data_IF_131272450876
#
_entry.id   IF_131272450876
#
_cell.length_a   1.000
_cell.length_b   1.000
_cell.length_c   1.000
_cell.angle_alpha   90.00
_cell.angle_beta   90.00
_cell.angle_gamma   90.00
#
_symmetry.space_group_name_H-M   'P 1'
#
loop_
_entity.id
_entity.type
_entity.pdbx_description
1 polymer ?
#
# COMPACT_ATOMS: atom_id res chain seq x y z
N UNK A 1 6.99 -11.83 16.16
CA UNK A 1 8.33 -11.51 15.58
C UNK A 1 8.50 -10.41 14.72
N UNK A 2 8.90 -9.41 15.31
CA UNK A 2 8.86 -8.03 14.53
C UNK A 2 9.76 -7.83 13.69
N UNK A 3 8.93 -7.67 12.57
CA UNK A 3 9.42 -7.70 11.15
C UNK A 3 10.54 -7.13 10.73
N UNK A 4 12.02 -7.45 10.53
CA UNK A 4 13.41 -7.45 10.43
C UNK A 4 13.32 -6.40 9.66
N UNK A 5 14.05 -4.61 10.19
CA UNK A 5 13.91 -3.94 8.99
C UNK A 5 15.48 -4.40 8.40
N UNK A 6 15.30 -4.48 6.91
CA UNK A 6 16.83 -5.19 6.30
C UNK A 6 17.23 -4.34 5.58
N UNK A 7 18.31 -4.37 4.77
CA UNK A 7 19.34 -3.65 3.58
C UNK A 7 18.36 -3.56 2.77
N UNK A 8 18.48 -2.46 1.65
CA UNK A 8 17.78 -2.54 0.36
C UNK A 8 18.10 -3.66 -0.72
N UNK A 9 19.10 -4.12 -0.95
CA UNK A 9 19.38 -5.84 -1.59
C UNK A 9 18.36 -6.45 -1.01
N UNK A 10 18.91 -7.21 0.37
CA UNK A 10 17.37 -8.12 1.23
C UNK A 10 16.00 -7.42 0.97
N UNK A 11 16.10 -6.33 0.83
CA UNK A 11 14.45 -5.96 0.88
C UNK A 11 13.88 -6.53 -0.97
N UNK A 12 14.73 -5.77 -1.74
CA UNK A 12 14.69 -6.39 -3.18
C UNK A 12 14.80 -7.56 -3.62
N UNK A 13 15.23 -8.28 -2.97
CA UNK A 13 15.31 -10.04 -3.34
C UNK A 13 14.35 -10.19 -2.88
N UNK A 14 13.47 -9.99 -1.30
CA UNK A 14 12.13 -10.58 -0.43
C UNK A 14 11.08 -9.82 -1.76
N UNK A 15 11.16 -9.15 -2.26
CA UNK A 15 9.68 -8.27 -3.25
C UNK A 15 9.78 -9.43 -4.71
N UNK A 16 10.65 -10.29 -5.27
CA UNK A 16 10.63 -11.39 -6.44
C UNK A 16 9.99 -12.26 -6.56
N UNK A 17 8.59 -12.30 -5.23
CA UNK A 17 7.93 -13.09 -5.64
C UNK A 17 6.36 -12.17 -5.17
N UNK A 18 5.36 -12.81 -5.22
CA UNK A 18 4.25 -12.40 -4.46
C UNK A 18 4.19 -12.34 -3.35
N UNK A 19 4.50 -10.92 -2.58
CA UNK A 19 4.09 -11.00 -1.61
C UNK A 19 3.62 -9.79 -0.91
N UNK A 20 1.97 -9.35 -1.88
CA UNK A 20 0.64 -8.84 -1.92
C UNK A 20 -0.33 -10.00 -1.34
N UNK A 21 0.05 -10.93 -1.73
CA UNK A 21 -0.57 -12.40 -1.36
C UNK A 21 -1.97 -12.50 -2.38
N UNK A 22 -1.53 -12.00 -3.73
CA UNK A 22 -2.49 -12.30 -5.01
C UNK A 22 -3.26 -10.93 -5.11
N UNK A 23 -3.67 -9.98 -3.84
CA UNK A 23 -3.73 -8.70 -3.89
C UNK A 23 -3.13 -7.58 -5.14
N UNK A 24 -3.86 -6.53 -5.88
CA UNK A 24 -3.21 -5.75 -6.65
C UNK A 24 -2.02 -4.71 -6.28
N UNK A 25 -1.95 -4.53 -4.98
CA UNK A 25 -1.36 -3.60 -4.14
C UNK A 25 -1.73 -3.47 -2.70
N UNK A 26 -0.52 -3.28 -1.96
CA UNK A 26 -0.83 -3.53 -0.15
C UNK A 26 0.26 -2.09 -0.16
N UNK A 27 -0.60 -1.98 0.66
CA UNK A 27 -0.30 -0.32 1.73
C UNK A 27 0.02 -0.86 2.63
N UNK A 28 1.43 -0.26 3.59
CA UNK A 28 1.81 -0.61 4.54
C UNK A 28 2.20 0.54 5.78
N UNK A 29 1.57 0.63 6.91
CA UNK A 29 1.78 1.95 7.60
C UNK A 29 2.62 1.64 9.06
N UNK A 30 3.48 2.19 9.56
CA UNK A 30 4.12 2.11 10.59
C UNK A 30 3.57 2.02 11.76
N UNK A 31 4.09 1.25 12.89
CA UNK A 31 2.90 1.27 14.05
C UNK A 31 3.76 2.49 14.81
N UNK A 32 5.12 3.62 14.70
CA UNK A 32 5.57 4.25 15.55
C UNK A 32 4.93 6.15 14.80
N UNK A 33 5.11 6.00 13.77
CA UNK A 33 4.45 6.94 12.98
C UNK A 33 2.73 6.99 13.71
N UNK A 34 2.30 6.49 13.54
CA UNK A 34 0.90 5.88 13.54
C UNK A 34 0.42 6.52 15.45
N UNK A 35 1.26 5.89 15.92
CA UNK A 35 1.14 6.21 17.71
C UNK A 35 1.58 8.36 17.65
N UNK A 36 2.38 8.31 17.13
CA UNK A 36 2.72 9.81 17.17
C UNK A 36 1.63 10.91 16.42
N UNK A 37 0.83 10.39 15.44
CA UNK A 37 -0.45 10.88 15.41
C UNK A 37 -1.70 10.93 15.89
N UNK A 38 -1.73 9.58 16.71
CA UNK A 38 -2.68 9.13 17.57
C UNK A 38 -2.77 9.75 19.00
N UNK A 39 -1.05 10.32 19.47
CA UNK A 39 -1.12 10.92 20.58
C UNK A 39 -1.56 12.41 20.55
N UNK A 40 -1.41 12.63 19.35
CA UNK A 40 -1.30 14.49 18.71
C UNK A 40 -2.70 14.17 19.20
N UNK A 41 -3.53 13.25 18.11
CA UNK A 41 -4.73 13.21 18.16
C UNK A 41 -5.38 13.35 19.24
N UNK A 42 -5.05 12.94 20.97
CA UNK A 42 -5.25 12.12 21.95
C UNK A 42 -5.40 13.95 22.86
N UNK A 43 -3.85 14.39 22.79
CA UNK A 43 -3.83 15.60 23.69
C UNK A 43 -4.86 16.55 23.06
N UNK A 44 -5.56 16.80 21.98
CA UNK A 44 -6.15 17.82 21.13
C UNK A 44 -7.54 17.74 21.79
N UNK A 45 -8.20 16.57 22.58
CA UNK A 45 -9.32 16.25 22.92
C UNK A 45 -9.47 16.56 24.71
N UNK A 46 -9.78 17.76 25.09
CA UNK A 46 -9.70 18.13 26.69
C UNK A 46 -10.42 17.15 27.46
N UNK A 47 -11.83 16.10 26.33
CA UNK A 47 -12.44 14.84 27.12
C UNK A 47 -11.66 14.23 27.30
N UNK A 48 -10.59 13.67 27.41
CA UNK A 48 -9.82 12.16 27.65
C UNK A 48 -8.95 12.88 29.19
N UNK A 49 -8.79 13.90 29.31
CA UNK A 49 -8.15 14.61 30.24
C UNK A 49 -8.27 14.32 31.79
N UNK A 50 -9.80 14.58 32.20
CA UNK A 50 -10.68 14.29 33.27
C UNK A 50 -12.18 13.92 33.22
N UNK A 51 -11.48 12.45 33.18
CA UNK A 51 -13.08 11.34 33.11
C UNK A 51 -13.49 11.38 34.44
N UNK A 52 -14.46 11.31 35.06
CA UNK A 52 -15.40 11.85 35.83
C UNK A 52 -16.30 10.12 36.61
N UNK A 53 -16.40 9.35 37.22
CA UNK A 53 -17.01 8.37 37.67
C UNK A 53 -17.80 7.89 38.87
N UNK A 54 -18.68 7.31 38.90
CA UNK A 54 -19.45 7.00 40.24
C UNK A 54 -19.83 5.54 39.57
N UNK A 55 -19.49 4.67 40.62
CA UNK A 55 -20.01 3.13 40.90
C UNK A 55 -20.32 2.89 42.42
N UNK A 56 -21.28 2.23 42.44
CA UNK A 56 -21.98 1.48 43.69
C UNK A 56 -22.19 0.67 43.91
N UNK A 57 -21.45 -0.20 44.74
CA UNK A 57 -21.35 -1.36 45.20
C UNK A 57 -22.36 -1.56 46.47
N UNK A 58 -23.22 -2.58 46.33
CA UNK A 58 -24.14 -2.81 47.55
C UNK A 58 -23.67 -4.63 48.39
N UNK A 59 -23.26 -4.25 49.67
CA UNK A 59 -24.15 -5.38 50.63
C UNK A 59 -24.71 -5.61 51.22
N UNK A 60 -26.00 -6.15 51.45
CA UNK A 60 -26.95 -5.79 52.07
C UNK A 60 -27.41 -4.81 53.17
N UNK A 61 -26.87 -4.45 53.94
CA UNK A 61 -27.14 -2.87 54.59
C UNK A 61 -25.84 -2.05 54.69
N UNK A 62 -25.08 -2.11 53.93
CA UNK A 62 -23.44 -1.57 53.43
C UNK A 62 -23.58 -1.20 51.89
N UNK A 63 -23.75 0.42 51.93
CA UNK A 63 -23.55 0.53 50.21
C UNK A 63 -22.24 1.97 50.17
N UNK A 64 -21.24 1.08 49.23
CA UNK A 64 -19.87 1.83 48.95
C UNK A 64 -19.70 2.40 47.25
N UNK A 65 -19.69 3.82 47.41
CA UNK A 65 -20.38 4.66 46.14
C UNK A 65 -18.38 4.82 45.87
N UNK A 66 -17.96 4.71 44.75
CA UNK A 66 -16.55 4.64 44.51
C UNK A 66 -16.85 5.86 43.30
N UNK A 67 -15.72 7.10 43.76
CA UNK A 67 -16.01 7.89 42.87
C UNK A 67 -14.81 8.46 42.05
N UNK A 68 -14.21 8.21 41.32
CA UNK A 68 -13.28 8.78 40.16
C UNK A 68 -12.84 9.83 39.73
N UNK A 69 -12.10 9.96 39.83
CA UNK A 69 -11.36 11.55 38.59
C UNK A 69 -9.62 10.74 37.83
N UNK A 70 -10.79 10.42 36.91
CA UNK A 70 -9.28 9.49 36.03
C UNK A 70 -8.91 10.42 34.90
N UNK A 71 -7.13 10.62 34.39
CA UNK A 71 -6.83 11.21 33.61
C UNK A 71 -6.14 10.06 32.84
N UNK A 72 -6.82 9.69 31.38
CA UNK A 72 -6.17 8.46 30.66
C UNK A 72 -4.99 8.93 29.96
N UNK A 73 -3.69 8.57 30.37
CA UNK A 73 -2.20 9.49 28.94
C UNK A 73 -2.89 8.73 27.89
N UNK A 74 -1.78 9.12 26.94
CA UNK A 74 -1.94 9.05 25.64
C UNK A 74 -2.02 7.45 25.00
N UNK A 75 -2.81 6.91 24.34
CA UNK A 75 -2.54 5.58 23.98
C UNK A 75 -1.36 5.43 23.52
N UNK A 76 -0.75 4.11 23.89
CA UNK A 76 0.16 3.08 22.91
C UNK A 76 -0.57 2.09 22.26
N UNK A 77 -0.17 2.02 20.63
CA UNK A 77 -0.88 1.73 19.67
C UNK A 77 0.18 0.42 19.68
N UNK A 78 -0.11 -1.10 19.42
CA UNK A 78 0.07 -2.12 18.76
C UNK A 78 -0.38 -2.90 18.16
N UNK A 79 -0.26 -3.67 17.16
CA UNK A 79 -1.18 -4.29 16.28
C UNK A 79 -0.86 -6.20 16.80
N UNK A 80 -2.08 -6.41 17.22
CA UNK A 80 -1.86 -8.04 17.20
C UNK A 80 -2.09 -8.97 15.75
N UNK A 81 -1.07 -9.86 15.92
CA UNK A 81 -0.62 -10.50 14.58
C UNK A 81 -1.44 -12.35 15.30
N UNK A 82 -2.03 -12.44 16.17
CA UNK A 82 -2.51 -13.93 16.51
C UNK A 82 -3.91 -14.01 15.74
N UNK A 83 -4.29 -13.00 15.51
CA UNK A 83 -5.90 -12.81 15.06
C UNK A 83 -6.08 -12.95 13.11
N UNK A 84 -7.18 -13.64 13.10
CA UNK A 84 -6.83 -13.48 11.18
C UNK A 84 -7.75 -11.95 10.78
N UNK A 85 -8.13 -11.31 11.90
CA UNK A 85 -8.37 -9.87 11.48
C UNK A 85 -7.80 -9.08 12.14
N UNK A 86 -7.19 -8.00 11.17
CA UNK A 86 -6.60 -6.76 12.08
C UNK A 86 -6.87 -6.18 13.40
N UNK A 87 -6.40 -6.61 14.51
CA UNK A 87 -6.65 -5.75 15.59
C UNK A 87 -5.53 -5.04 16.25
N UNK A 88 -5.89 -4.12 17.25
CA UNK A 88 -5.09 -2.91 17.59
C UNK A 88 -5.32 -3.06 19.20
N UNK A 89 -3.89 -3.25 19.91
CA UNK A 89 -3.89 -2.93 21.20
C UNK A 89 -3.58 -1.35 21.79
N UNK A 90 -4.56 -1.15 22.14
CA UNK A 90 -3.92 0.19 22.51
C UNK A 90 -4.32 0.41 24.45
N UNK A 91 -2.53 0.62 25.02
CA UNK A 91 -2.53 1.07 25.88
C UNK A 91 -2.45 2.41 26.75
N UNK A 92 -3.13 2.74 27.49
CA UNK A 92 -3.21 3.97 28.13
C UNK A 92 -2.76 4.16 29.81
N UNK A 93 -1.93 5.05 30.01
CA UNK A 93 -1.50 5.13 31.63
C UNK A 93 -3.22 5.62 32.30
N UNK A 94 -3.00 4.44 33.60
CA UNK A 94 -4.45 5.46 34.64
C UNK A 94 -3.48 6.16 35.34
N UNK A 95 -4.22 7.66 35.47
CA UNK A 95 -3.97 8.09 36.42
C UNK A 95 -4.97 9.22 37.37
N UNK A 96 -4.75 9.60 38.49
CA UNK A 96 -5.98 10.46 39.03
C UNK A 96 -5.95 10.02 40.50
N UNK A 97 -7.33 10.02 40.72
CA UNK A 97 -7.93 9.57 42.29
C UNK A 97 -8.89 8.76 42.43
N UNK A 98 -9.04 8.29 43.38
CA UNK A 98 -10.54 7.72 43.81
C UNK A 98 -10.74 7.47 44.77
N UNK A 99 -11.51 8.18 45.22
CA UNK A 99 -12.94 8.37 46.52
C UNK A 99 -13.64 7.49 46.90
N UNK A 100 -13.63 6.91 47.87
CA UNK A 100 -14.25 5.97 48.70
C UNK A 100 -15.55 6.05 49.72
N UNK A 101 -16.79 6.22 49.56
CA UNK A 101 -17.37 6.81 50.68
C UNK A 101 -17.96 5.37 50.78
N UNK A 102 -18.71 5.39 52.21
CA UNK A 102 -19.45 4.24 52.86
C UNK A 102 -20.39 4.34 53.44
N UNK A 103 -21.85 3.52 52.84
CA UNK A 103 -23.02 4.12 53.93
C UNK A 103 -23.43 2.85 54.88
N UNK A 104 -23.08 2.97 56.04
CA UNK A 104 -23.93 1.89 56.52
C UNK A 104 -25.00 2.11 57.28
N UNK A 105 -26.14 1.09 57.68
CA UNK A 105 -27.10 1.77 58.29
C UNK A 105 -27.86 2.66 57.94
N UNK A 106 -27.84 2.91 56.73
CA UNK A 106 -28.18 4.37 56.20
C UNK A 106 -27.40 5.52 56.58
N UNK A 107 -26.04 5.80 57.51
CA UNK A 107 -25.20 6.66 58.16
C UNK A 107 -24.23 6.71 56.93
N UNK A 108 -23.79 7.95 55.76
CA UNK A 108 -22.72 8.02 55.12
C UNK A 108 -21.21 8.54 55.90
N UNK A 109 -20.51 7.64 55.46
CA UNK A 109 -19.01 8.18 55.90
C UNK A 109 -18.51 8.30 54.59
N UNK A 110 -17.87 9.34 54.31
CA UNK A 110 -17.14 10.19 53.36
C UNK A 110 -15.82 9.86 53.12
N UNK A 111 -15.38 9.42 52.35
CA UNK A 111 -14.00 8.94 52.04
C UNK A 111 -12.73 10.12 51.31
N UNK A 112 -11.60 10.07 51.90
CA UNK A 112 -10.77 10.97 51.47
C UNK A 112 -10.46 10.48 50.19
N UNK A 113 -9.96 11.65 49.39
CA UNK A 113 -9.22 10.99 48.13
C UNK A 113 -7.86 10.19 48.10
N UNK A 114 -7.86 9.73 47.30
CA UNK A 114 -6.53 8.86 47.35
C UNK A 114 -5.81 8.46 45.80
N UNK A 115 -5.03 9.01 45.76
CA UNK A 115 -4.17 8.96 44.85
C UNK A 115 -3.64 7.96 44.06
N UNK A 116 -4.08 7.79 42.51
CA UNK A 116 -3.67 6.12 42.00
C UNK A 116 -2.03 6.90 41.67
N UNK A 117 -1.49 5.49 41.95
CA UNK A 117 -0.26 5.64 41.73
C UNK A 117 0.43 5.60 40.20
N UNK A 118 1.26 6.93 40.24
CA UNK A 118 1.83 7.23 38.75
C UNK A 118 2.13 5.81 38.62
N UNK A 119 2.33 5.80 37.17
CA UNK A 119 2.99 5.00 36.28
C UNK A 119 2.50 2.89 36.56
N UNK A 120 2.12 2.93 37.31
CA UNK A 120 1.71 1.41 37.79
C UNK A 120 0.54 0.57 37.07
N UNK A 121 -0.76 1.27 36.94
CA UNK A 121 -1.72 0.77 36.21
C UNK A 121 -1.80 1.68 35.00
N UNK A 122 -2.53 0.83 33.90
CA UNK A 122 -2.62 0.47 32.30
C UNK A 122 -3.92 0.21 32.24
N UNK A 123 -4.32 0.76 31.28
CA UNK A 123 -6.09 0.54 30.67
C UNK A 123 -5.83 0.08 29.26
N UNK A 124 -5.30 -1.68 29.14
CA UNK A 124 -5.44 -1.79 27.79
C UNK A 124 -6.38 -2.59 27.49
N UNK A 125 -6.72 -2.12 25.91
CA UNK A 125 -7.88 -2.10 25.12
C UNK A 125 -7.50 -2.72 23.53
N UNK A 126 -7.95 -3.95 23.60
CA UNK A 126 -7.86 -4.67 22.08
C UNK A 126 -8.88 -4.63 21.73
N UNK A 127 -8.91 -3.96 20.24
CA UNK A 127 -10.11 -3.63 19.28
C UNK A 127 -10.14 -4.19 18.14
N UNK A 128 -11.15 -4.68 17.20
CA UNK A 128 -10.87 -4.51 15.86
C UNK A 128 -10.91 -3.36 15.10
N UNK A 129 -9.91 -3.57 13.66
CA UNK A 129 -10.05 -2.54 13.24
C UNK A 129 -10.79 -2.44 11.80
N UNK A 130 -12.11 -1.85 11.94
CA UNK A 130 -13.28 -2.39 10.54
C UNK A 130 -12.82 -0.82 9.47
N UNK A 131 -13.67 -1.16 8.70
CA UNK A 131 -14.06 -0.13 7.78
C UNK A 131 -15.29 0.40 7.77
N UNK A 132 -15.73 1.86 7.86
CA UNK A 132 -17.28 2.62 8.10
C UNK A 132 -17.04 3.29 6.92
N UNK A 133 -18.12 2.86 6.04
CA UNK A 133 -18.64 3.90 4.77
C UNK A 133 -20.25 4.12 5.15
N UNK A 134 -20.32 5.83 5.69
CA UNK A 134 -21.46 6.40 5.68
C UNK A 134 -21.68 5.92 7.65
N UNK A 135 -23.29 5.35 7.41
CA UNK A 135 -23.14 4.51 8.61
C UNK A 135 -23.13 2.75 8.53
N UNK A 136 -22.85 2.38 7.77
CA UNK A 136 -22.64 1.07 7.56
C UNK A 136 -21.30 1.00 7.78
N UNK A 137 -20.89 -0.48 9.24
CA UNK A 137 -19.72 -0.87 9.60
C UNK A 137 -19.34 -2.07 8.95
N UNK A 138 -18.70 -2.47 8.39
CA UNK A 138 -17.52 -3.40 7.48
C UNK A 138 -16.63 -4.49 8.80
N UNK A 139 -16.91 -5.32 9.59
CA UNK A 139 -17.09 -5.92 10.55
C UNK A 139 -16.69 -7.67 10.17
N UNK A 140 -17.42 -8.05 9.46
CA UNK A 140 -17.23 -9.70 9.01
C UNK A 140 -17.14 -10.34 7.64
N UNK A 141 -16.51 -8.79 6.96
CA UNK A 141 -16.50 -9.46 5.63
C UNK A 141 -15.02 -9.49 5.36
N UNK A 142 -14.90 -10.49 4.82
CA UNK A 142 -13.49 -10.87 4.00
C UNK A 142 -12.59 -9.74 3.09
N UNK A 143 -13.61 -9.48 2.25
CA UNK A 143 -12.84 -8.23 1.65
C UNK A 143 -14.15 -7.04 1.56
N UNK A 144 -14.22 -5.49 2.02
CA UNK A 144 -15.00 -4.84 1.65
C UNK A 144 -14.95 -4.13 -0.12
N UNK A 145 -16.18 -3.99 -0.19
CA UNK A 145 -16.11 -4.15 -1.76
C UNK A 145 -16.93 -2.31 -2.12
N UNK A 146 -16.28 -1.69 -3.06
CA UNK A 146 -17.27 -0.51 -3.71
C UNK A 146 -18.19 -1.05 -4.52
N UNK A 147 -19.15 -1.65 -5.07
CA UNK A 147 -20.08 -2.56 -5.79
C UNK A 147 -21.24 -1.56 -5.94
N UNK A 148 -21.41 0.10 -6.33
CA UNK A 148 -22.27 0.35 -6.76
C UNK A 148 -21.89 2.22 -7.50
N UNK A 149 -22.53 2.45 -8.41
CA UNK A 149 -23.11 3.90 -8.83
C UNK A 149 -23.13 4.59 -7.50
N UNK A 150 -22.69 5.39 -7.02
CA UNK A 150 -22.72 6.57 -6.17
C UNK A 150 -21.74 5.92 -4.63
N UNK A 151 -21.23 4.68 -5.16
CA UNK A 151 -19.85 4.33 -4.10
C UNK A 151 -18.46 5.51 -4.03
N UNK A 152 -18.55 6.30 -4.56
CA UNK A 152 -17.29 7.36 -4.31
C UNK A 152 -17.42 7.86 -2.47
N UNK A 153 -17.70 7.37 -2.14
CA UNK A 153 -18.10 7.59 -0.65
C UNK A 153 -16.66 7.12 0.07
N UNK A 154 -15.60 7.81 0.84
CA UNK A 154 -14.58 6.96 1.43
C UNK A 154 -14.77 6.54 2.35
N UNK A 155 -14.37 4.84 3.04
CA UNK A 155 -14.25 3.98 3.72
C UNK A 155 -13.18 4.32 4.44
N UNK A 156 -13.67 5.12 5.92
CA UNK A 156 -12.45 5.06 6.88
C UNK A 156 -12.10 4.05 7.64
N UNK A 157 -10.83 3.59 8.12
CA UNK A 157 -10.68 2.13 8.82
C UNK A 157 -10.56 3.38 10.39
N UNK A 158 -11.35 2.79 10.98
CA UNK A 158 -11.21 3.39 12.54
C UNK A 158 -10.65 1.90 13.81
N UNK A 159 -10.24 2.32 15.01
CA UNK A 159 -10.71 1.30 15.85
C UNK A 159 -12.01 1.69 16.60
N UNK A 160 -12.44 0.02 16.24
CA UNK A 160 -14.13 -0.04 16.25
C UNK A 160 -14.31 -0.52 17.77
N UNK A 161 -14.33 0.95 19.02
CA UNK A 161 -14.83 0.56 20.72
C UNK A 161 -15.96 -0.29 20.67
N UNK A 162 -16.94 -0.25 20.17
CA UNK A 162 -18.36 -0.10 20.10
C UNK A 162 -18.69 -2.21 19.40
N UNK A 163 -17.74 -2.58 19.39
CA UNK A 163 -18.17 -4.39 19.24
C UNK A 163 -17.90 -5.25 20.11
N UNK A 164 -18.92 -5.75 20.18
CA UNK A 164 -18.71 -7.20 21.03
C UNK A 164 -17.54 -7.81 21.48
N UNK A 165 -16.38 -7.89 20.42
CA UNK A 165 -15.44 -8.66 20.45
C UNK A 165 -13.88 -7.73 20.90
N UNK A 166 -14.26 -6.30 21.61
CA UNK A 166 -13.41 -5.39 21.97
C UNK A 166 -13.17 -5.92 23.63
N UNK A 167 -11.90 -6.41 24.28
CA UNK A 167 -11.40 -6.51 25.51
C UNK A 167 -11.44 -5.38 26.21
N UNK A 168 -11.31 -5.60 27.11
CA UNK A 168 -10.66 -4.05 28.18
C UNK A 168 -10.14 -4.69 29.11
N UNK A 169 -8.67 -4.54 29.51
CA UNK A 169 -8.20 -5.52 30.66
C UNK A 169 -7.02 -4.21 31.43
N UNK A 170 -7.43 -4.47 33.14
CA UNK A 170 -6.31 -3.94 33.67
C UNK A 170 -4.87 -4.31 33.75
N UNK A 171 -4.09 -3.82 33.36
CA UNK A 171 -2.64 -4.10 33.59
C UNK A 171 -2.19 -3.49 34.90
N UNK A 172 -1.47 -4.13 35.80
CA UNK A 172 -0.85 -3.59 36.64
C UNK A 172 0.39 -4.69 36.64
N UNK A 173 1.60 -3.36 36.85
CA UNK A 173 2.69 -3.96 37.18
C UNK A 173 2.88 -4.42 38.98
N UNK A 174 4.38 -5.75 38.51
CA UNK A 174 4.08 -6.28 40.12
C UNK A 174 4.40 -5.51 41.00
N UNK A 175 3.95 -6.14 42.37
CA UNK A 175 3.83 -5.92 44.21
C UNK A 175 5.18 -5.32 44.37
N UNK A 176 6.10 -5.48 43.51
CA UNK A 176 7.20 -4.71 43.91
C UNK A 176 7.53 -2.98 44.25
N UNK A 177 6.54 -2.62 43.23
CA UNK A 177 6.38 -1.06 43.50
C UNK A 177 5.53 -0.37 44.94
N UNK A 178 4.71 -1.16 45.58
CA UNK A 178 3.96 -0.94 46.39
C UNK A 178 4.32 -1.68 47.48
N UNK A 179 4.08 -0.93 48.74
CA UNK A 179 4.67 -1.52 49.74
C UNK A 179 3.28 -1.78 50.79
N UNK A 180 2.16 -1.93 50.34
CA UNK A 180 0.86 -2.27 50.75
C UNK A 180 0.05 -3.17 50.00
N UNK A 181 0.26 -4.28 50.61
CA UNK A 181 -0.72 -5.28 49.54
C UNK A 181 -2.40 -5.02 49.41
N UNK A 182 -3.02 -4.04 50.80
CA UNK A 182 -4.05 -3.95 51.10
C UNK A 182 -4.50 -2.60 50.23
N UNK A 183 -3.90 -1.38 50.17
CA UNK A 183 -3.99 -0.73 49.30
C UNK A 183 -4.08 -1.13 47.49
N UNK A 184 -3.05 -2.22 47.22
CA UNK A 184 -2.99 -2.83 45.83
C UNK A 184 -4.31 -3.74 45.73
N UNK A 185 -4.86 -4.34 46.66
CA UNK A 185 -6.16 -5.03 46.49
C UNK A 185 -7.30 -4.29 45.99
N UNK A 186 -7.45 -3.48 47.21
CA UNK A 186 -8.48 -2.05 46.89
C UNK A 186 -8.36 -1.45 45.39
N UNK A 187 -7.41 -0.81 45.25
CA UNK A 187 -7.31 -0.82 43.99
C UNK A 187 -7.57 -0.70 42.77
N UNK A 188 -6.73 -2.76 43.11
CA UNK A 188 -7.61 -3.23 41.97
C UNK A 188 -8.23 -3.83 41.80
N UNK A 189 -9.41 -3.90 43.25
CA UNK A 189 -11.00 -4.03 42.80
C UNK A 189 -11.43 -2.71 42.17
N UNK A 190 -11.47 -1.44 43.07
CA UNK A 190 -11.55 -0.08 42.32
C UNK A 190 -11.83 -0.08 40.43
N UNK A 191 -9.91 -0.68 40.29
CA UNK A 191 -10.09 -0.77 38.86
C UNK A 191 -10.33 -1.45 37.85
N UNK A 192 -11.08 -3.02 38.64
CA UNK A 192 -12.22 -3.63 37.73
C UNK A 192 -13.36 -2.66 37.78
N UNK A 193 -13.84 -2.49 38.59
CA UNK A 193 -15.02 -1.32 38.30
C UNK A 193 -15.07 -0.42 37.28
N UNK A 194 -13.74 0.16 37.07
CA UNK A 194 -13.52 1.37 36.00
C UNK A 194 -13.37 0.67 34.02
N UNK A 195 -13.01 -0.67 34.87
CA UNK A 195 -12.89 -1.83 33.61
C UNK A 195 -14.12 -1.44 32.94
N UNK A 196 -15.11 -2.18 33.88
CA UNK A 196 -16.08 -2.44 33.33
C UNK A 196 -17.32 -1.56 32.96
N UNK A 197 -17.04 0.00 33.52
CA UNK A 197 -17.62 1.31 32.70
C UNK A 197 -17.40 0.76 31.59
N UNK A 198 -16.08 0.34 30.32
CA UNK A 198 -16.08 0.93 29.25
C UNK A 198 -16.59 -0.55 28.68
N UNK A 199 -17.10 -1.69 29.24
CA UNK A 199 -17.75 -2.70 28.40
C UNK A 199 -19.09 -1.89 27.95
N UNK A 200 -20.15 -1.14 28.57
CA UNK A 200 -20.43 -0.33 27.85
C UNK A 200 -20.27 0.18 26.72
N UNK A 201 -21.27 0.24 25.37
CA UNK A 201 -20.97 0.68 23.94
C UNK A 201 -21.44 2.08 24.02
N UNK A 202 -22.31 2.55 25.07
CA UNK A 202 -22.51 3.95 25.45
C UNK A 202 -21.27 4.40 26.15
N UNK A 203 -20.59 4.28 26.61
CA UNK A 203 -19.55 5.08 27.35
C UNK A 203 -18.22 5.24 26.18
N UNK A 204 -18.45 4.26 25.19
CA UNK A 204 -16.96 4.55 24.41
C UNK A 204 -17.26 5.31 23.56
N UNK A 205 -18.21 6.29 22.67
CA UNK A 205 -18.63 6.61 21.60
C UNK A 205 -17.86 7.74 21.50
N UNK A 206 -17.11 8.33 22.17
CA UNK A 206 -16.28 9.51 21.85
C UNK A 206 -14.90 8.79 21.22
N UNK A 207 -14.56 7.50 21.26
CA UNK A 207 -13.48 7.34 20.86
C UNK A 207 -13.28 6.60 19.49
N UNK A 208 -13.75 7.21 18.67
CA UNK A 208 -13.66 7.18 17.16
C UNK A 208 -12.16 7.73 16.70
N UNK A 209 -11.35 7.19 16.47
CA UNK A 209 -10.39 7.71 15.74
C UNK A 209 -10.27 7.06 14.14
N UNK A 210 -10.17 7.82 13.35
CA UNK A 210 -9.52 7.52 12.18
C UNK A 210 -7.84 7.23 11.32
N UNK A 211 -7.56 5.83 11.22
CA UNK A 211 -5.92 5.48 10.99
C UNK A 211 -5.68 5.81 9.83
N UNK A 212 -6.97 5.24 8.55
CA UNK A 212 -6.21 5.73 7.20
C UNK A 212 -7.92 5.55 6.10
N UNK A 213 -7.41 6.22 5.17
CA UNK A 213 -8.98 6.45 4.05
C UNK A 213 -8.73 6.10 2.79
N UNK A 214 -9.97 4.79 2.50
CA UNK A 214 -9.79 3.82 1.57
C UNK A 214 -10.84 4.70 -0.03
N UNK A 215 -10.68 4.92 -1.09
CA UNK A 215 -11.38 5.80 -2.01
C UNK A 215 -11.67 5.50 -3.14
N UNK A 216 -12.39 5.16 -3.32
CA UNK A 216 -12.63 4.41 -5.40
C UNK A 216 -12.61 5.88 -6.34
N UNK A 217 -12.85 6.90 -5.58
CA UNK A 217 -12.91 8.07 -6.56
C UNK A 217 -11.82 8.91 -7.60
N UNK A 218 -12.87 8.65 -9.00
CA UNK A 218 -11.90 8.99 -9.44
C UNK A 218 -11.52 10.16 -9.84
N UNK A 219 -9.97 11.20 -10.12
CA UNK A 219 -10.19 12.20 -10.33
C UNK A 219 -10.45 12.76 -11.67
N UNK A 220 -11.19 13.36 -11.86
CA UNK A 220 -11.79 14.17 -13.50
C UNK A 220 -10.99 14.89 -13.77
N UNK A 221 -9.96 15.31 -13.59
CA UNK A 221 -8.76 15.81 -14.79
C UNK A 221 -7.57 14.96 -14.84
N UNK A 222 -7.90 13.47 -14.52
CA UNK A 222 -6.31 12.82 -14.92
C UNK A 222 -7.24 11.52 -15.73
N UNK A 223 -6.80 11.40 -16.61
CA UNK A 223 -7.50 10.08 -17.74
C UNK A 223 -6.95 8.83 -17.18
N UNK A 224 -6.16 8.62 -16.33
CA UNK A 224 -5.85 7.56 -15.62
C UNK A 224 -5.97 7.07 -14.46
N UNK A 225 -6.53 8.10 -13.44
CA UNK A 225 -7.14 7.73 -12.43
C UNK A 225 -7.64 7.19 -11.67
N UNK A 226 -8.06 6.12 -13.04
CA UNK A 226 -8.94 4.85 -12.38
C UNK A 226 -8.13 3.81 -12.31
N UNK A 227 -6.72 3.36 -12.76
CA UNK A 227 -5.85 2.22 -12.62
C UNK A 227 -5.65 2.12 -11.46
N UNK A 228 -5.63 2.76 -10.33
CA UNK A 228 -5.37 2.75 -9.22
C UNK A 228 -6.41 3.05 -8.09
N UNK A 229 -7.98 2.84 -9.02
CA UNK A 229 -9.20 3.07 -7.77
C UNK A 229 -9.49 1.75 -7.28
N UNK A 230 -9.32 1.72 -5.95
CA UNK A 230 -9.41 0.31 -5.48
C UNK A 230 -11.26 -0.34 -5.73
N UNK A 231 -11.63 -1.38 -5.97
CA UNK A 231 -12.81 -1.71 -6.14
C UNK A 231 -12.75 -3.21 -5.49
N UNK A 232 -11.86 -3.50 -4.46
CA UNK A 232 -12.39 -3.94 -2.79
C UNK A 232 -11.15 -3.64 -2.29
N UNK A 233 -11.17 -3.77 -1.02
CA UNK A 233 -9.70 -3.95 -0.14
C UNK A 233 -10.38 -4.49 1.14
N UNK A 234 -9.33 -5.35 1.76
CA UNK A 234 -9.13 -6.23 3.31
C UNK A 234 -8.04 -5.30 4.12
N UNK A 235 -8.08 -5.80 5.24
CA UNK A 235 -6.75 -5.17 6.23
C UNK A 235 -6.13 -6.35 7.42
N UNK A 236 -5.21 -6.47 6.98
CA UNK A 236 -4.10 -7.15 8.02
C UNK A 236 -3.29 -6.48 9.05
N UNK A 237 -2.87 -7.33 10.00
CA UNK A 237 -1.86 -7.08 10.62
C UNK A 237 -0.31 -7.48 11.26
N UNK A 238 0.80 -6.86 10.89
CA UNK A 238 1.55 -7.24 10.94
C UNK A 238 2.16 -7.02 12.15
N UNK A 239 3.44 -7.08 13.28
CA UNK A 239 3.65 -6.70 14.19
C UNK A 239 5.23 -5.62 13.78
N UNK A 240 3.69 -4.30 14.43
CA UNK A 240 4.70 -3.13 14.07
C UNK A 240 3.76 -2.53 13.13
N UNK A 241 3.15 -2.90 12.19
CA UNK A 241 2.86 -2.52 10.91
C UNK A 241 0.86 -2.72 10.59
N UNK A 242 0.64 -1.99 10.21
CA UNK A 242 -1.41 -1.87 9.37
C UNK A 242 -1.08 -2.31 7.97
N UNK A 243 -1.27 -3.14 7.41
CA UNK A 243 -1.56 -3.55 6.06
C UNK A 243 -3.06 -3.49 5.39
N UNK A 244 -2.85 -2.90 4.19
CA UNK A 244 -4.18 -2.66 3.71
C UNK A 244 -4.02 -2.91 2.26
N UNK A 245 -4.70 -3.96 1.64
CA UNK A 245 -4.80 -4.96 0.41
C UNK A 245 -5.55 -4.05 -0.43
N UNK A 246 -5.38 -4.60 -1.45
CA UNK A 246 -6.24 -3.51 -2.55
C UNK A 246 -6.20 -4.16 -3.80
N UNK A 247 -7.48 -4.58 -4.15
CA UNK A 247 -7.75 -5.13 -5.40
C UNK A 247 -8.16 -3.97 -6.53
N UNK A 248 -7.62 -3.34 -7.59
CA UNK A 248 -8.28 -2.70 -8.40
C UNK A 248 -8.66 -2.84 -9.65
N UNK A 249 -8.47 -4.48 -10.18
CA UNK A 249 -8.24 -5.03 -11.39
C UNK A 249 -8.73 -6.04 -11.34
N UNK A 250 -9.80 -7.20 -11.72
CA UNK A 250 -9.58 -8.82 -11.97
C UNK A 250 -10.53 -9.07 -10.36
N UNK A 251 -9.88 -10.03 -9.53
CA UNK A 251 -10.62 -10.59 -8.34
C UNK A 251 -9.55 -10.54 -7.19
N UNK A 252 -10.23 -10.16 -5.61
CA UNK A 252 -9.69 -10.38 -4.05
C UNK A 252 -8.84 -11.45 -4.53
N UNK A 253 -7.46 -11.53 -3.82
CA UNK A 253 -6.09 -12.21 -3.17
C UNK A 253 -6.88 -13.41 -2.47
N UNK A 254 -5.89 -13.16 -1.75
CA UNK A 254 -5.66 -14.85 -0.46
C UNK A 254 -7.10 -14.12 0.73
N UNK A 255 -7.37 -15.37 1.23
CA UNK A 255 -8.15 -14.23 2.70
C UNK A 255 -7.01 -14.23 3.62
N UNK A 256 -6.73 -13.48 4.27
CA UNK A 256 -6.19 -12.87 5.40
C UNK A 256 -4.76 -12.57 5.69
N UNK A 257 -4.63 -11.90 3.98
CA UNK A 257 -3.50 -12.18 3.52
C UNK A 257 -2.78 -11.22 4.62
N UNK A 258 -1.36 -11.61 3.79
CA UNK A 258 0.53 -11.36 4.89
C UNK A 258 1.54 -10.87 3.86
N UNK A 259 2.27 -9.96 4.54
CA UNK A 259 3.31 -9.45 3.78
C UNK A 259 3.85 -10.88 3.51
N UNK A 260 4.18 -11.69 3.12
CA UNK A 260 4.74 -12.75 3.17
C UNK A 260 6.16 -13.08 1.89
N UNK A 261 7.41 -13.23 2.64
CA UNK A 261 8.53 -13.04 1.97
C UNK A 261 9.26 -14.49 2.05
N UNK A 262 9.54 -15.47 1.23
CA UNK A 262 10.12 -16.72 1.30
C UNK A 262 11.03 -16.95 2.59
N UNK A 263 12.03 -15.81 2.81
CA UNK A 263 12.84 -15.86 4.00
C UNK A 263 12.21 -16.93 5.23
N UNK A 264 13.38 -17.36 6.05
CA UNK A 264 12.94 -17.94 7.27
C UNK A 264 12.69 -16.81 8.45
N UNK A 265 13.14 -15.59 8.40
CA UNK A 265 12.86 -14.32 8.31
C UNK A 265 11.28 -13.43 8.40
N UNK A 266 10.57 -13.10 9.18
CA UNK A 266 9.83 -12.40 8.93
C UNK A 266 9.82 -11.08 8.79
N UNK A 267 10.53 -10.54 7.05
CA UNK A 267 10.77 -8.86 7.07
C UNK A 267 9.54 -7.72 6.85
N UNK A 268 10.25 -6.70 7.47
CA UNK A 268 9.06 -5.60 7.75
C UNK A 268 8.90 -5.20 6.28
N UNK A 269 7.44 -4.56 5.88
CA UNK A 269 6.80 -4.37 4.29
C UNK A 269 7.75 -3.25 4.11
N UNK A 270 8.92 -2.58 5.04
CA UNK A 270 8.94 -0.80 4.84
C UNK A 270 10.34 -1.28 4.91
N UNK A 271 11.05 -0.04 4.19
CA UNK A 271 12.78 -0.29 3.92
C UNK A 271 13.44 0.74 5.78
N UNK A 272 14.36 1.11 5.91
CA UNK A 272 14.53 1.98 6.95
C UNK A 272 14.39 3.01 6.27
N UNK A 273 14.18 4.22 7.74
CA UNK A 273 13.93 5.65 7.28
C UNK A 273 12.49 6.10 6.83
N UNK A 274 11.84 4.93 6.29
CA UNK A 274 10.27 5.35 5.59
C UNK A 274 9.34 4.88 6.73
N UNK A 275 8.08 5.99 6.76
CA UNK A 275 6.71 5.37 7.58
C UNK A 275 5.90 4.90 6.98
N UNK A 276 5.90 5.00 5.96
CA UNK A 276 4.79 3.69 4.85
C UNK A 276 5.59 2.99 3.51
N UNK A 277 4.61 2.00 3.16
CA UNK A 277 4.99 1.50 1.42
C UNK A 277 3.61 1.72 0.99
N UNK A 278 4.37 1.65 -0.70
CA UNK A 278 3.43 1.10 -1.52
C UNK A 278 3.44 0.09 -2.30
N UNK A 279 3.28 -1.01 -2.17
CA UNK A 279 3.74 -1.82 -3.53
C UNK A 279 2.90 -2.58 -4.36
N UNK A 280 2.87 -2.28 -5.63
CA UNK A 280 2.15 -2.83 -6.62
C UNK A 280 2.74 -4.68 -6.98
N UNK A 281 1.76 -4.64 -7.54
CA UNK A 281 1.88 -6.19 -8.45
C UNK A 281 2.12 -5.30 -9.38
N UNK A 282 3.67 -6.47 -10.07
CA UNK A 282 3.96 -6.24 -11.32
C UNK A 282 2.98 -6.14 -12.34
N UNK A 283 2.48 -7.50 -12.54
CA UNK A 283 0.96 -7.20 -13.59
C UNK A 283 0.16 -6.06 -13.80
N UNK A 284 0.52 -4.94 -12.87
CA UNK A 284 -0.62 -4.34 -12.50
C UNK A 284 0.00 -3.44 -13.08
N UNK A 285 1.64 -2.94 -13.09
CA UNK A 285 2.32 -2.11 -13.45
C UNK A 285 2.16 -2.35 -15.43
N UNK A 286 2.16 -3.82 -15.22
CA UNK A 286 2.83 -4.09 -16.43
C UNK A 286 1.66 -4.00 -17.55
N UNK A 287 0.58 -4.14 -17.44
CA UNK A 287 -0.90 -3.75 -17.73
C UNK A 287 -1.16 -2.61 -18.03
N UNK A 288 -0.94 -0.91 -17.31
CA UNK A 288 -0.59 -0.08 -17.32
C UNK A 288 0.13 0.72 -18.65
N UNK A 289 1.39 0.22 -18.80
CA UNK A 289 2.55 0.19 -19.87
C UNK A 289 1.94 -0.51 -20.98
N UNK A 290 1.53 -1.49 -21.11
CA UNK A 290 0.74 -1.97 -22.37
C UNK A 290 -0.39 -1.01 -23.06
N UNK A 291 -1.62 -0.73 -22.22
CA UNK A 291 -2.38 0.54 -22.15
C UNK A 291 -1.73 1.64 -22.61
N UNK A 292 -0.71 2.03 -22.45
CA UNK A 292 0.09 3.69 -22.82
C UNK A 292 0.54 3.08 -24.04
N UNK A 293 0.95 1.60 -23.84
CA UNK A 293 2.10 1.80 -25.59
C UNK A 293 0.71 1.50 -26.75
N UNK A 294 -0.81 0.96 -26.34
CA UNK A 294 -1.88 0.80 -27.66
C UNK A 294 -2.38 2.52 -27.69
N UNK A 295 -2.11 3.57 -26.47
CA UNK A 295 -2.55 4.33 -26.46
C UNK A 295 -1.71 5.17 -27.70
N UNK A 296 -0.47 5.02 -27.49
CA UNK A 296 0.73 5.50 -28.18
C UNK A 296 0.78 5.48 -29.47
N UNK A 297 0.08 4.03 -29.72
CA UNK A 297 0.14 3.68 -31.01
C UNK A 297 -1.10 3.51 -31.88
N UNK A 298 -1.97 4.28 -30.86
CA UNK A 298 -3.37 3.90 -31.89
C UNK A 298 -3.49 4.75 -33.22
N UNK A 299 -4.22 3.53 -33.75
CA UNK A 299 -4.30 3.55 -35.18
C UNK A 299 -3.75 2.50 -35.99
N UNK A 300 -2.67 1.91 -35.10
CA UNK A 300 -2.01 1.06 -36.07
C UNK A 300 -2.32 -0.78 -35.33
N UNK A 301 -1.79 -1.15 -36.49
CA UNK A 301 -2.32 -3.05 -35.69
C UNK A 301 -0.89 -3.11 -34.84
N UNK A 302 -1.00 -3.43 -33.46
CA UNK A 302 0.07 -3.82 -32.72
C UNK A 302 -0.99 -4.95 -31.82
N UNK A 303 0.43 -6.00 -31.99
CA UNK A 303 0.23 -7.00 -30.94
C UNK A 303 0.87 -6.83 -30.02
N UNK A 304 0.78 -6.93 -28.65
CA UNK A 304 2.10 -7.05 -27.21
C UNK A 304 1.95 -8.36 -26.95
N UNK A 305 3.34 -8.66 -27.01
CA UNK A 305 3.53 -10.29 -26.08
C UNK A 305 4.21 -9.22 -24.89
N UNK A 306 3.74 -10.44 -23.42
CA UNK A 306 3.92 -9.95 -22.28
C UNK A 306 5.04 -11.36 -21.91
N UNK A 307 6.52 -11.40 -21.17
CA UNK A 307 7.02 -12.01 -20.17
C UNK A 307 7.86 -11.73 -19.28
N UNK A 308 7.11 -12.63 -18.22
CA UNK A 308 7.81 -12.34 -16.83
C UNK A 308 9.15 -12.59 -16.96
N UNK A 309 10.04 -11.58 -16.41
CA UNK A 309 11.31 -11.98 -15.83
C UNK A 309 11.28 -12.00 -14.28
N UNK A 310 12.76 -12.34 -13.78
CA UNK A 310 13.11 -12.26 -12.31
C UNK A 310 12.73 -10.68 -11.41
N UNK A 311 12.66 -9.88 -12.33
CA UNK A 311 12.90 -8.37 -11.61
C UNK A 311 11.70 -7.58 -12.21
N UNK A 312 11.11 -7.94 -13.38
CA UNK A 312 10.34 -6.68 -14.18
C UNK A 312 9.73 -7.92 -15.18
N UNK A 313 9.58 -7.05 -16.06
CA UNK A 313 8.89 -7.42 -17.46
C UNK A 313 9.55 -7.36 -18.73
N UNK A 314 9.27 -7.86 -19.57
CA UNK A 314 10.33 -7.80 -21.11
C UNK A 314 9.12 -7.69 -21.42
N UNK A 315 8.85 -6.73 -22.70
CA UNK A 315 7.52 -6.62 -23.52
C UNK A 315 7.52 -6.77 -25.28
N UNK A 316 7.42 -7.53 -25.71
CA UNK A 316 7.50 -7.30 -27.28
C UNK A 316 6.70 -6.92 -27.85
N UNK A 317 6.35 -6.01 -28.90
CA UNK A 317 5.31 -5.28 -29.67
C UNK A 317 6.01 -5.43 -30.92
N UNK A 318 5.05 -6.04 -31.79
CA UNK A 318 4.37 -6.57 -33.02
C UNK A 318 3.91 -5.62 -33.49
N UNK A 319 4.36 -4.54 -34.66
CA UNK A 319 3.62 -3.65 -35.62
C UNK A 319 3.17 -4.21 -36.84
N UNK A 320 1.92 -4.61 -37.63
CA UNK A 320 1.87 -5.79 -38.41
C UNK A 320 0.98 -4.14 -39.56
N UNK A 321 2.79 -3.39 -39.84
CA UNK A 321 2.51 -2.52 -40.69
C UNK A 321 3.73 -2.51 -42.23
N UNK A 322 3.47 -1.82 -43.20
CA UNK A 322 4.79 -1.63 -43.96
C UNK A 322 5.30 -0.22 -44.07
N UNK A 323 6.42 -0.30 -43.90
CA UNK A 323 6.53 1.03 -44.87
C UNK A 323 7.92 0.92 -46.18
N UNK A 324 7.73 1.59 -46.97
CA UNK A 324 8.73 1.55 -48.29
C UNK A 324 8.89 3.31 -48.15
N UNK A 325 10.12 3.43 -48.63
CA UNK A 325 10.94 5.10 -48.97
C UNK A 325 11.41 4.40 -50.80
N UNK A 326 11.15 5.83 -51.28
CA UNK A 326 11.86 6.16 -52.47
C UNK A 326 13.32 7.19 -52.45
N UNK A 327 13.88 5.87 -52.33
CA UNK A 327 15.89 6.82 -52.21
C UNK A 327 16.13 6.61 -53.62
N UNK A 328 15.49 6.59 -54.62
CA UNK A 328 15.87 6.88 -55.90
C UNK A 328 16.58 8.27 -56.03
N UNK A 329 17.99 8.65 -56.86
CA UNK A 329 18.40 9.70 -57.10
C UNK A 329 18.86 9.67 -58.64
N UNK A 330 18.74 10.80 -59.12
CA UNK A 330 19.16 10.59 -60.57
C UNK A 330 20.53 11.91 -60.71
N UNK A 331 21.77 11.47 -60.54
CA UNK A 331 22.85 12.34 -60.80
C UNK A 331 23.57 12.39 -61.87
N UNK A 332 23.13 13.22 -62.68
CA UNK A 332 24.01 13.07 -64.15
C UNK A 332 22.95 12.22 -65.15
N UNK A 333 23.87 11.50 -65.40
CA UNK A 333 24.02 10.13 -66.43
C UNK A 333 24.17 8.66 -65.78
N UNK A 334 23.36 8.93 -64.34
CA UNK A 334 23.87 8.04 -63.37
C UNK A 334 21.54 7.85 -63.14
N UNK A 335 21.41 6.71 -63.56
CA UNK A 335 19.83 6.80 -62.58
C UNK A 335 20.06 5.41 -61.27
N UNK A 336 20.25 5.59 -60.35
CA UNK A 336 19.88 4.95 -58.88
C UNK A 336 18.90 4.88 -58.58
N UNK A 337 18.31 3.28 -58.05
CA UNK A 337 16.92 2.92 -57.45
C UNK A 337 17.24 2.13 -56.50
N UNK A 338 16.50 2.85 -55.29
CA UNK A 338 16.52 2.04 -54.06
C UNK A 338 15.43 2.45 -53.22
N UNK A 339 14.94 0.90 -53.08
CA UNK A 339 13.15 1.05 -52.79
C UNK A 339 12.93 0.00 -51.99
N UNK A 340 13.49 0.20 -50.64
CA UNK A 340 13.19 -0.32 -49.62
C UNK A 340 11.82 -0.79 -49.12
N UNK A 341 11.58 -1.62 -48.28
CA UNK A 341 9.96 -2.09 -47.82
C UNK A 341 10.55 -2.56 -46.75
N UNK A 342 10.02 -2.39 -45.46
CA UNK A 342 10.38 -3.05 -44.72
C UNK A 342 9.23 -3.58 -43.98
N UNK A 343 8.78 -4.41 -43.99
CA UNK A 343 7.57 -5.50 -43.20
C UNK A 343 7.82 -5.56 -41.22
N UNK A 344 6.91 -4.56 -41.01
CA UNK A 344 7.80 -4.38 -39.35
C UNK A 344 6.94 -5.57 -38.53
N UNK A 345 6.30 -6.78 -39.05
CA UNK A 345 5.84 -8.10 -38.43
C UNK A 345 6.76 -8.54 -38.67
N UNK A 346 7.47 -8.36 -39.15
CA UNK A 346 8.99 -9.50 -38.91
C UNK A 346 10.24 -9.18 -37.69
N UNK A 347 9.85 -8.05 -37.24
CA UNK A 347 10.69 -7.29 -36.30
C UNK A 347 10.25 -6.54 -34.89
N UNK A 348 10.38 -7.61 -33.87
CA UNK A 348 9.60 -7.00 -32.67
C UNK A 348 10.62 -5.65 -32.36
N UNK A 349 9.69 -5.05 -31.82
CA UNK A 349 10.16 -3.83 -30.37
C UNK A 349 9.98 -4.53 -28.94
N UNK A 350 10.99 -4.43 -28.48
CA UNK A 350 11.40 -5.05 -27.26
C UNK A 350 11.36 -3.86 -25.91
N UNK A 351 10.77 -4.30 -25.49
CA UNK A 351 10.90 -3.51 -24.07
C UNK A 351 11.42 -3.87 -22.43
N UNK A 352 12.59 -3.95 -22.08
CA UNK A 352 12.93 -5.14 -21.29
C UNK A 352 12.89 -3.52 -19.61
N UNK A 353 12.17 -3.97 -18.78
CA UNK A 353 11.87 -3.62 -17.39
C UNK A 353 12.00 -3.86 -16.47
N UNK A 354 13.30 -3.54 -15.48
CA UNK A 354 13.64 -4.38 -14.07
C UNK A 354 14.30 -2.94 -13.31
N UNK A 355 13.83 -3.47 -12.10
CA UNK A 355 14.18 -2.98 -11.00
C UNK A 355 15.87 -3.46 -10.70
N UNK A 356 17.04 -2.32 -10.06
CA UNK A 356 17.59 -2.99 -9.10
C UNK A 356 17.41 -2.81 -7.71
N UNK A 357 18.85 -3.01 -7.31
CA UNK A 357 18.99 -3.00 -5.26
C UNK A 357 18.58 -1.74 -4.60
N UNK A 358 18.58 -0.54 -5.47
CA UNK A 358 18.74 0.55 -4.77
C UNK A 358 16.76 0.65 -5.40
N UNK A 359 15.99 0.52 -6.01
CA UNK A 359 14.70 0.33 -6.09
C UNK A 359 14.34 1.64 -7.49
N UNK A 360 15.86 1.66 -8.20
CA UNK A 360 15.19 2.81 -9.76
C UNK A 360 15.17 1.85 -10.69
N UNK A 361 14.09 1.73 -11.68
CA UNK A 361 13.31 1.61 -12.44
C UNK A 361 14.60 1.71 -13.54
N UNK A 362 14.98 0.67 -14.22
CA UNK A 362 15.64 0.49 -15.24
C UNK A 362 14.69 0.27 -16.93
N UNK A 363 15.03 0.89 -17.89
CA UNK A 363 14.26 -0.02 -18.96
C UNK A 363 15.49 0.34 -20.30
N UNK A 364 14.79 -0.59 -20.85
CA UNK A 364 15.99 -0.60 -22.05
C UNK A 364 14.97 -1.01 -23.39
N UNK A 365 14.64 0.12 -24.41
CA UNK A 365 14.03 -0.20 -25.56
C UNK A 365 15.18 -1.61 -26.47
N UNK A 366 15.15 -2.55 -27.27
CA UNK A 366 15.55 -2.74 -28.18
C UNK A 366 15.25 -3.20 -29.34
N UNK A 367 15.71 -2.74 -30.66
CA UNK A 367 15.15 -2.91 -31.91
C UNK A 367 16.76 -3.14 -32.61
N UNK A 368 16.58 -4.42 -33.08
CA UNK A 368 17.29 -4.77 -34.20
C UNK A 368 17.43 -5.81 -35.37
N UNK A 369 16.52 -4.81 -36.68
CA UNK A 369 16.16 -5.53 -37.71
C UNK A 369 17.20 -6.03 -38.43
N UNK A 370 17.37 -6.97 -38.87
CA UNK A 370 18.27 -7.38 -39.93
C UNK A 370 17.69 -7.16 -41.54
N UNK A 371 17.61 -6.60 -42.42
CA UNK A 371 17.13 -5.57 -43.82
C UNK A 371 17.96 -5.97 -44.57
N UNK A 372 17.31 -6.97 -46.03
CA UNK A 372 18.32 -6.64 -47.02
C UNK A 372 17.56 -5.82 -48.08
N UNK A 373 18.64 -5.15 -48.48
CA UNK A 373 18.00 -3.49 -49.01
C UNK A 373 18.84 -3.98 -50.93
N UNK A 374 17.54 -3.92 -51.79
CA UNK A 374 17.80 -4.79 -53.24
C UNK A 374 18.37 -2.88 -53.71
N UNK A 375 19.00 -2.79 -54.57
CA UNK A 375 19.80 -1.60 -55.19
C UNK A 375 19.87 -2.20 -56.29
N UNK A 376 19.49 -0.89 -57.44
CA UNK A 376 19.75 -0.76 -59.06
C UNK A 376 20.82 0.32 -59.32
N UNK A 377 21.43 0.15 -60.28
CA UNK A 377 21.99 1.13 -60.68
C UNK A 377 21.89 0.98 -62.77
N UNK A 378 21.61 2.12 -63.04
CA UNK A 378 21.54 2.27 -64.52
C UNK A 378 22.93 3.33 -64.72
N UNK A 379 23.62 2.92 -65.84
CA UNK A 379 24.68 3.91 -66.30
C UNK A 379 24.83 3.99 -67.92
N UNK A 380 24.30 5.27 -68.09
CA UNK A 380 23.92 5.62 -69.73
C UNK A 380 25.42 6.20 -70.04
N UNK A 381 26.33 5.45 -70.43
CA UNK A 381 27.36 5.94 -71.18
C UNK A 381 27.36 5.48 -72.50
N UNK A 382 27.01 6.74 -73.74
CA UNK A 382 26.93 6.47 -74.69
C UNK A 382 25.98 5.68 -75.45
N UNK A 383 24.34 5.92 -74.83
CA UNK A 383 23.07 5.19 -75.07
C UNK A 383 23.42 3.88 -75.21
N UNK A 384 24.11 3.30 -74.40
CA UNK A 384 24.06 1.75 -73.60
C UNK A 384 23.72 1.65 -72.04
N UNK A 385 22.47 1.38 -71.86
CA UNK A 385 21.81 1.27 -70.40
C UNK A 385 22.86 0.23 -69.99
N UNK A 386 24.30 0.06 -69.00
CA UNK A 386 24.33 -1.41 -68.35
C UNK A 386 23.88 -0.90 -66.86
N UNK A 387 23.15 -2.37 -66.42
CA UNK A 387 22.25 -2.66 -65.31
C UNK A 387 23.61 -2.92 -63.99
N UNK A 388 23.45 -2.37 -63.14
CA UNK A 388 24.12 -2.97 -61.67
C UNK A 388 22.83 -3.20 -60.43
N UNK A 389 23.37 -4.72 -59.97
CA UNK A 389 22.87 -4.98 -58.93
C UNK A 389 23.36 -5.40 -57.80
N UNK A 390 22.65 -5.08 -56.79
CA UNK A 390 22.98 -5.51 -55.59
C UNK A 390 21.94 -5.86 -54.10
N UNK A 391 22.15 -6.63 -53.32
CA UNK A 391 21.80 -6.51 -52.31
C UNK A 391 22.80 -6.15 -50.79
N UNK A 392 22.72 -4.94 -50.30
CA UNK A 392 23.02 -4.55 -49.06
C UNK A 392 22.44 -5.12 -47.85
N UNK A 393 22.95 -5.97 -46.77
CA UNK A 393 22.32 -6.52 -45.37
C UNK A 393 23.19 -5.38 -44.54
N UNK A 394 21.98 -4.70 -43.72
CA UNK A 394 22.05 -3.87 -42.63
C UNK A 394 21.27 -4.30 -41.80
N UNK A 395 21.90 -3.80 -40.72
CA UNK A 395 21.22 -4.29 -38.96
C UNK A 395 21.64 -3.00 -38.77
N UNK A 396 20.17 -2.48 -38.18
CA UNK A 396 19.64 -1.04 -37.54
C UNK A 396 20.17 -1.74 -35.72
N UNK A 397 20.34 -1.16 -35.12
CA UNK A 397 20.47 -1.67 -33.69
C UNK A 397 19.75 -0.36 -32.65
N UNK A 398 18.86 -0.41 -32.25
CA UNK A 398 18.20 0.59 -31.08
C UNK A 398 18.78 0.31 -30.11
N UNK A 399 19.31 0.75 -29.14
CA UNK A 399 19.32 0.23 -27.33
C UNK A 399 19.35 1.69 -26.70
N UNK A 400 18.32 2.33 -26.51
CA UNK A 400 18.12 3.19 -25.14
C UNK A 400 17.72 3.40 -23.98
N UNK A 401 18.08 4.75 -23.15
CA UNK A 401 17.87 4.20 -21.56
C UNK A 401 16.48 5.65 -21.84
N UNK A 402 16.58 6.50 -22.38
CA UNK A 402 16.06 7.57 -22.23
C UNK A 402 14.75 7.72 -23.46
N UNK A 403 13.39 8.68 -22.66
CA UNK A 403 12.05 8.61 -22.69
C UNK A 403 11.94 9.54 -23.66
N UNK A 404 13.01 10.29 -24.40
CA UNK A 404 13.04 11.82 -25.30
C UNK A 404 13.27 11.64 -26.66
N UNK A 405 13.26 10.19 -27.15
CA UNK A 405 13.36 9.87 -28.37
C UNK A 405 12.68 9.81 -29.38
N UNK A 406 11.74 10.77 -30.27
CA UNK A 406 10.31 10.71 -30.72
C UNK A 406 11.47 9.39 -31.67
N UNK A 407 10.19 8.65 -32.23
CA UNK A 407 10.68 7.67 -33.58
C UNK A 407 11.29 8.33 -34.64
N UNK A 408 10.47 9.53 -35.39
CA UNK A 408 11.17 10.23 -35.98
C UNK A 408 12.59 11.00 -35.79
N UNK A 409 13.28 11.53 -34.53
CA UNK A 409 14.05 11.33 -34.35
C UNK A 409 14.79 10.20 -34.70
N UNK A 410 14.85 9.21 -34.18
CA UNK A 410 15.82 7.58 -33.92
C UNK A 410 15.79 7.62 -35.44
N UNK A 411 14.83 7.27 -36.26
CA UNK A 411 14.72 7.09 -38.21
C UNK A 411 15.42 8.00 -38.75
N UNK A 412 15.70 9.48 -38.25
CA UNK A 412 17.11 10.26 -38.64
C UNK A 412 18.01 10.02 -38.81
N UNK A 413 18.46 9.47 -37.72
CA UNK A 413 20.22 8.70 -37.02
C UNK A 413 20.22 7.79 -38.01
N UNK A 414 19.28 6.87 -38.40
CA UNK A 414 19.51 5.89 -39.19
C UNK A 414 20.01 5.58 -40.80
N UNK A 415 19.34 6.45 -40.98
CA UNK A 415 18.95 7.42 -42.36
C UNK A 415 20.33 8.15 -42.74
N UNK A 416 21.00 8.59 -41.65
CA UNK A 416 22.44 9.12 -41.92
C UNK A 416 23.88 8.16 -41.61
N UNK A 417 23.61 7.09 -41.00
CA UNK A 417 24.14 5.56 -41.19
C UNK A 417 24.37 4.87 -41.95
N UNK A 418 23.23 4.54 -42.87
CA UNK A 418 23.32 4.00 -44.19
C UNK A 418 23.72 4.75 -45.50
N UNK A 419 24.17 6.01 -45.15
CA UNK A 419 24.63 6.88 -46.03
C UNK A 419 26.26 7.17 -45.98
N UNK A 420 27.26 6.98 -44.95
CA UNK A 420 28.40 7.39 -45.21
C UNK A 420 29.43 5.77 -44.60
#
# INVERSE_FOLDING_TARGET
MSGTIVKPEEFHDALKQNVTDGWDMMVAYAQIPLNRSLSKAWDRKAEFTKLTYSFQVIYDTVVIDQNFVVDLGAPSLQFDTTSDMAIAILTMMINGTVTTDTTISGVKTPGTPKAIPKDVYQLQVTVPIVGITGNQVWDHDHAIKFEGKGDDQPCHLIFHFRNDRSTWDILGHCSSVLNDDTFDKQMQQSLNSFKDHFKSKDNTHWIDYKVAEVTNKQYPTDSDSGVLCPKSFTMSSQEGYLLVFITTTGKDGTQNPRFNTKSKKTIAPIINDYEASIVIHHDLFVDYVCDQMKTTFKGQKITIAKESTLTGAKLSMTMDDTASWDLSKTPGHLDFTCKPKIEYKNFDLTLDLFDNSNFETKFTWTWAPELDIEWYEVEDSQGINTHQWGVVKTTSELSTASFGASFTSIWQIMLTKIWY
#
